data_IF_361612573564
#
_entry.id   IF_361612573564
#
_cell.length_a   1.000
_cell.length_b   1.000
_cell.length_c   1.000
_cell.angle_alpha   90.00
_cell.angle_beta   90.00
_cell.angle_gamma   90.00
#
_symmetry.space_group_name_H-M   'P 1'
#
loop_
_entity.id
_entity.type
_entity.pdbx_description
1 polymer ?
#
# COMPACT_ATOMS: atom_id res chain seq x y z
N UNK A 1 -9.29 -18.14 -6.58
CA UNK A 1 -10.84 -18.34 -6.34
C UNK A 1 -11.60 -17.80 -5.13
N UNK A 2 -12.46 -17.82 -5.01
CA UNK A 2 -13.18 -16.91 -3.75
C UNK A 2 -12.63 -17.61 -2.37
N UNK A 3 -12.28 -18.73 -2.49
CA UNK A 3 -12.27 -19.70 -1.21
C UNK A 3 -10.79 -19.01 -0.34
N UNK A 4 -9.61 -18.14 -1.59
CA UNK A 4 -8.81 -17.98 -1.06
C UNK A 4 -8.73 -16.56 -0.06
N UNK A 5 -10.53 -15.82 -0.42
CA UNK A 5 -10.37 -14.54 0.19
C UNK A 5 -10.93 -14.66 1.74
N UNK A 6 -10.80 -16.40 2.18
CA UNK A 6 -11.03 -16.23 3.65
C UNK A 6 -9.77 -16.50 4.55
N UNK A 7 -8.39 -16.78 3.58
CA UNK A 7 -7.28 -17.22 4.00
C UNK A 7 -6.33 -15.72 3.75
N UNK A 8 -7.03 -14.70 3.78
CA UNK A 8 -6.16 -13.25 3.78
C UNK A 8 -6.20 -12.99 5.30
N UNK A 9 -4.81 -13.01 5.72
CA UNK A 9 -4.77 -12.41 6.82
C UNK A 9 -3.76 -11.77 6.71
N UNK A 10 -3.50 -11.01 8.05
CA UNK A 10 -2.44 -9.95 8.10
C UNK A 10 -0.70 -10.69 8.62
N UNK A 11 -0.08 -10.12 7.54
CA UNK A 11 1.31 -10.39 8.49
C UNK A 11 1.60 -9.28 8.95
N UNK A 12 2.04 -10.08 10.87
CA UNK A 12 2.78 -9.46 11.92
C UNK A 12 3.86 -9.53 12.55
N UNK A 13 4.68 -10.05 11.34
CA UNK A 13 5.79 -10.56 11.93
C UNK A 13 6.67 -9.64 12.92
N UNK A 14 7.53 -9.01 13.54
CA UNK A 14 8.11 -8.47 14.03
C UNK A 14 9.00 -7.92 13.39
N UNK A 15 9.44 -8.16 11.83
CA UNK A 15 10.67 -7.08 10.85
C UNK A 15 9.66 -6.93 9.93
N UNK A 16 8.43 -7.46 9.80
CA UNK A 16 7.38 -7.14 9.05
C UNK A 16 7.14 -5.28 8.92
N UNK A 17 7.72 -3.89 8.01
CA UNK A 17 7.46 -2.88 7.87
C UNK A 17 6.85 -2.10 6.92
N UNK A 18 5.48 -1.34 7.07
CA UNK A 18 5.37 -0.57 5.65
C UNK A 18 5.60 0.80 5.75
N UNK A 19 5.84 1.36 4.58
CA UNK A 19 6.25 2.73 4.39
C UNK A 19 5.22 3.02 3.44
N UNK A 20 4.66 4.42 3.35
CA UNK A 20 3.69 4.84 2.81
C UNK A 20 4.46 6.19 2.28
N UNK A 21 4.25 5.94 0.80
CA UNK A 21 5.35 6.99 0.02
C UNK A 21 4.44 7.91 -1.04
N UNK A 22 4.87 8.74 -1.59
CA UNK A 22 3.91 9.99 -3.15
C UNK A 22 2.75 9.52 -2.39
N UNK A 23 1.84 10.11 -1.54
CA UNK A 23 0.72 10.17 -1.22
C UNK A 23 0.06 11.19 -2.22
N UNK A 24 -0.86 11.23 -2.63
CA UNK A 24 -1.80 12.52 -3.01
C UNK A 24 -3.02 12.67 -3.11
N UNK A 25 -3.85 13.33 -2.54
CA UNK A 25 -5.25 13.64 -2.53
C UNK A 25 -5.55 13.95 -3.84
N UNK A 26 -6.54 13.28 -4.85
CA UNK A 26 -6.96 13.53 -6.04
C UNK A 26 -7.94 14.00 -6.12
N UNK A 27 -9.04 13.90 -5.51
CA UNK A 27 -10.45 14.85 -5.13
C UNK A 27 -10.58 14.62 -3.87
N UNK A 28 -11.36 15.93 -3.39
CA UNK A 28 -12.49 16.13 -2.01
C UNK A 28 -13.77 16.69 -2.62
N UNK A 29 -14.47 15.78 -2.14
CA UNK A 29 -16.18 16.58 -2.59
C UNK A 29 -17.10 15.87 -1.34
N UNK A 30 -18.11 16.88 -0.66
CA UNK A 30 -18.43 16.27 0.42
C UNK A 30 -17.86 15.73 1.30
N UNK A 31 -18.56 14.31 1.59
CA UNK A 31 -18.12 13.79 2.55
C UNK A 31 -16.65 12.51 2.29
N UNK A 32 -16.41 12.70 0.53
CA UNK A 32 -15.34 11.54 0.12
C UNK A 32 -14.22 12.50 -0.19
N UNK A 33 -13.44 11.59 -0.25
CA UNK A 33 -12.00 11.50 -0.72
C UNK A 33 -11.39 10.35 -1.49
N UNK A 34 -10.91 10.77 -2.41
CA UNK A 34 -9.82 9.97 -3.16
C UNK A 34 -8.40 9.89 -3.03
N UNK A 35 -7.51 8.99 -2.76
CA UNK A 35 -6.20 9.25 -2.84
C UNK A 35 -5.40 8.31 -3.65
N UNK A 36 -4.38 8.79 -4.00
CA UNK A 36 -3.45 8.00 -4.09
C UNK A 36 -2.12 7.47 -3.38
N UNK A 37 -1.47 6.21 -3.52
CA UNK A 37 -0.17 6.39 -2.33
C UNK A 37 0.53 5.26 -2.60
N UNK A 38 2.04 5.47 -2.61
CA UNK A 38 2.47 3.68 -2.78
C UNK A 38 2.60 2.83 -1.64
N UNK A 39 2.22 2.14 -1.17
CA UNK A 39 2.50 1.08 -0.65
C UNK A 39 3.85 0.38 -0.55
N UNK A 40 5.15 0.22 0.40
CA UNK A 40 6.17 -0.64 0.24
C UNK A 40 6.14 -1.32 1.43
N UNK A 41 6.43 -2.60 1.23
CA UNK A 41 6.58 -3.58 2.48
C UNK A 41 8.01 -3.95 2.17
N UNK A 42 8.17 -4.04 3.89
CA UNK A 42 9.83 -4.89 3.50
C UNK A 42 9.66 -6.03 4.81
N UNK A 43 9.71 -7.10 4.17
CA UNK A 43 10.69 -8.34 5.18
C UNK A 43 11.40 -8.82 4.25
N UNK A 44 11.48 -10.40 4.04
CA UNK A 44 12.09 -11.21 3.67
C UNK A 44 12.38 -10.81 1.93
N UNK A 45 11.42 -10.59 1.39
CA UNK A 45 11.45 -9.65 0.11
C UNK A 45 10.79 -7.98 -0.10
N UNK A 46 11.29 -7.01 -0.10
CA UNK A 46 10.75 -5.86 -0.56
C UNK A 46 10.16 -6.14 -1.89
N UNK A 47 8.56 -5.68 -1.34
CA UNK A 47 7.25 -5.46 -2.50
C UNK A 47 6.92 -4.09 -2.48
N UNK A 48 6.27 -3.54 -3.63
CA UNK A 48 5.46 -2.73 -3.78
C UNK A 48 4.54 -2.48 -4.33
N UNK A 49 3.34 -1.66 -4.22
CA UNK A 49 2.31 -1.37 -4.87
C UNK A 49 1.72 0.02 -4.82
N UNK A 50 1.08 0.51 -5.91
CA UNK A 50 0.01 1.42 -6.24
C UNK A 50 -1.25 1.35 -5.43
N UNK A 51 -1.63 2.23 -4.46
CA UNK A 51 -3.00 1.85 -4.48
C UNK A 51 -3.84 3.30 -4.28
N UNK A 52 -5.13 2.92 -4.81
CA UNK A 52 -6.18 3.92 -5.25
C UNK A 52 -6.86 3.71 -3.85
N UNK A 53 -6.93 4.52 -2.77
CA UNK A 53 -8.45 4.40 -1.93
C UNK A 53 -9.14 5.62 -1.96
N UNK A 54 -10.71 5.11 -1.68
CA UNK A 54 -11.67 5.78 -1.56
C UNK A 54 -12.34 5.94 -0.13
N UNK A 55 -12.23 7.25 0.54
CA UNK A 55 -12.76 6.89 1.77
C UNK A 55 -13.86 7.84 1.76
N UNK A 56 -14.70 7.78 2.63
CA UNK A 56 -16.20 8.33 3.19
C UNK A 56 -15.82 8.58 4.72
N UNK A 57 -16.08 10.00 4.49
CA UNK A 57 -15.88 10.96 6.25
C UNK A 57 -17.19 9.74 7.27
N UNK A 58 -17.04 9.49 8.16
CA UNK A 58 -17.75 8.71 9.38
C UNK A 58 -17.62 9.59 10.66
N UNK A 59 -18.66 9.27 11.24
CA UNK A 59 -18.95 9.81 12.82
C UNK A 59 -18.20 9.11 13.51
N UNK A 60 -18.27 8.00 13.08
CA UNK A 60 -17.20 7.14 14.40
C UNK A 60 -15.97 7.00 14.01
N UNK A 61 -14.97 6.71 15.10
CA UNK A 61 -13.90 7.04 14.94
C UNK A 61 -13.27 5.41 13.87
N UNK A 62 -12.08 5.64 13.10
CA UNK A 62 -11.32 6.54 12.89
C UNK A 62 -12.01 8.08 12.66
N UNK A 63 -12.71 8.07 12.38
CA UNK A 63 -13.63 9.71 11.47
C UNK A 63 -13.10 9.50 9.65
N UNK A 64 -13.30 8.05 9.24
CA UNK A 64 -13.54 7.61 7.84
C UNK A 64 -13.62 6.14 7.72
N UNK A 65 -14.36 5.67 6.88
CA UNK A 65 -14.82 4.76 6.55
C UNK A 65 -13.93 4.09 5.00
N UNK A 66 -13.20 3.24 4.87
CA UNK A 66 -12.70 2.46 3.85
C UNK A 66 -13.81 1.93 2.92
N UNK A 67 -14.01 2.34 1.56
CA UNK A 67 -15.20 2.35 0.99
C UNK A 67 -14.96 1.91 -0.48
N UNK A 68 -13.31 1.88 -0.90
CA UNK A 68 -13.19 1.49 -1.99
C UNK A 68 -11.50 0.93 -1.96
N UNK A 69 -10.69 -0.02 -2.18
CA UNK A 69 -9.16 -0.35 -2.42
C UNK A 69 -9.08 -0.65 -4.03
N UNK A 70 -7.95 -0.35 -4.39
CA UNK A 70 -7.52 -0.62 -5.60
C UNK A 70 -6.19 -0.69 -6.08
N UNK A 71 -5.54 -1.74 -5.93
CA UNK A 71 -4.03 -1.35 -5.60
C UNK A 71 -3.64 -2.45 -7.13
N UNK A 72 -2.49 -2.17 -7.56
CA UNK A 72 -1.51 -2.73 -8.57
C UNK A 72 -0.21 -2.90 -8.22
N UNK A 73 0.51 -3.79 -8.13
CA UNK A 73 1.87 -4.44 -7.96
C UNK A 73 2.72 -3.05 -8.81
N UNK A 74 3.98 -2.77 -8.17
CA UNK A 74 4.91 -2.19 -8.75
C UNK A 74 5.68 -3.32 -9.44
N UNK A 75 6.79 -3.06 -10.51
CA UNK A 75 7.43 -3.85 -11.06
C UNK A 75 8.73 -3.83 -10.03
N UNK A 76 8.98 -5.23 -9.81
CA UNK A 76 10.45 -5.13 -9.17
C UNK A 76 11.80 -4.12 -9.58
N UNK A 77 12.05 -3.57 -8.64
CA UNK A 77 13.16 -3.11 -9.43
C UNK A 77 14.41 -4.19 -9.90
N UNK A 78 15.22 -4.11 -10.66
CA UNK A 78 15.78 -4.66 -10.89
C UNK A 78 17.08 -4.30 -10.37
N UNK A 79 17.66 -5.30 -9.33
CA UNK A 79 18.69 -4.88 -8.73
C UNK A 79 20.25 -4.72 -9.42
N UNK A 80 20.40 -4.01 -9.85
CA UNK A 80 21.94 -3.40 -10.69
C UNK A 80 23.10 -3.76 -9.78
N UNK A 81 23.47 -5.01 -10.44
CA UNK A 81 24.70 -5.25 -9.47
C UNK A 81 25.52 -4.47 -8.80
N UNK A 82 26.21 -4.10 -7.71
CA UNK A 82 26.72 -3.37 -7.14
C UNK A 82 27.92 -3.30 -7.94
N UNK A 83 28.65 -2.14 -8.16
CA UNK A 83 29.76 -2.38 -8.61
C UNK A 83 30.63 -2.28 -7.84
N UNK A 84 31.74 -3.59 -8.09
CA UNK A 84 32.51 -3.95 -7.38
C UNK A 84 33.66 -3.27 -7.40
N UNK A 85 34.08 -2.33 -6.73
CA UNK A 85 35.20 -1.52 -6.52
C UNK A 85 36.30 -2.03 -6.36
N UNK A 86 37.15 -2.10 -7.74
CA UNK A 86 38.59 -3.10 -7.05
C UNK A 86 39.43 -2.10 -6.84
N UNK A 87 39.98 -2.76 -5.63
CA UNK A 87 41.44 -2.01 -5.11
C UNK A 87 42.57 -2.36 -5.72
#
# INVERSE_FOLDING_TARGET
MVADVWQAHGVRAASFRIDIRHYTCRFVFASWCLLTYEEWQYDCETTARVSRALFRRSSSHPGVEWVHLHETWLPRAEVAPAEVEKR
#
